data_IF_401521184923
#
_entry.id   IF_401521184923
#
_cell.length_a   1.000
_cell.length_b   1.000
_cell.length_c   1.000
_cell.angle_alpha   90.00
_cell.angle_beta   90.00
_cell.angle_gamma   90.00
#
_symmetry.space_group_name_H-M   'P 1'
#
loop_
_entity.id
_entity.type
_entity.pdbx_description
1 polymer ?
#
# COMPACT_ATOMS: atom_id res chain seq x y z
N UNK A 1 11.55 -5.78 -59.97
CA UNK A 1 11.25 -5.01 -58.87
C UNK A 1 11.18 -6.23 -57.64
N UNK A 2 11.97 -6.18 -56.33
CA UNK A 2 11.91 -7.18 -55.51
C UNK A 2 11.39 -6.49 -54.24
N UNK A 3 10.39 -7.09 -53.62
CA UNK A 3 9.43 -7.11 -52.44
C UNK A 3 10.16 -7.31 -51.46
N UNK A 4 10.65 -6.09 -51.07
CA UNK A 4 11.25 -6.37 -49.87
C UNK A 4 10.76 -6.75 -48.29
N UNK A 5 10.31 -8.21 -48.26
CA UNK A 5 9.63 -8.04 -46.81
C UNK A 5 10.41 -8.28 -45.57
N UNK A 6 10.01 -7.44 -44.78
CA UNK A 6 10.43 -6.70 -43.81
C UNK A 6 9.57 -7.53 -42.61
N UNK A 7 10.55 -8.21 -41.42
CA UNK A 7 9.97 -8.48 -40.54
C UNK A 7 9.20 -8.06 -39.32
N UNK A 8 8.18 -8.97 -38.77
CA UNK A 8 6.98 -8.28 -37.62
C UNK A 8 8.42 -7.96 -36.58
N UNK A 9 8.59 -6.55 -36.02
CA UNK A 9 8.68 -6.15 -34.82
C UNK A 9 8.04 -7.13 -34.18
N UNK A 10 8.67 -8.02 -33.06
CA UNK A 10 7.98 -8.47 -31.88
C UNK A 10 8.20 -7.58 -31.08
N UNK A 11 7.07 -7.11 -30.47
CA UNK A 11 7.14 -6.22 -29.14
C UNK A 11 7.38 -7.19 -28.36
N UNK A 12 8.37 -7.14 -27.37
CA UNK A 12 8.48 -8.10 -25.92
C UNK A 12 7.78 -7.25 -25.70
N UNK A 13 6.52 -8.24 -25.23
CA UNK A 13 5.45 -8.27 -23.97
C UNK A 13 6.50 -8.31 -22.85
N UNK A 14 5.73 -6.88 -22.25
CA UNK A 14 7.25 -6.84 -20.77
C UNK A 14 6.41 -7.91 -19.91
N UNK A 15 6.91 -9.22 -19.95
CA UNK A 15 6.43 -10.50 -19.19
C UNK A 15 7.38 -9.75 -17.75
N UNK A 16 6.86 -9.10 -16.80
CA UNK A 16 7.06 -8.56 -15.29
C UNK A 16 7.75 -9.90 -14.89
N UNK A 17 9.31 -10.26 -15.16
CA UNK A 17 9.75 -11.00 -14.46
C UNK A 17 9.12 -11.50 -13.18
N UNK A 18 8.89 -13.38 -13.03
CA UNK A 18 8.62 -13.40 -11.54
C UNK A 18 9.33 -13.07 -10.28
N UNK A 19 10.81 -12.69 -10.52
CA UNK A 19 11.68 -12.12 -9.63
C UNK A 19 10.96 -10.70 -9.03
N UNK A 20 10.44 -10.12 -10.35
CA UNK A 20 10.45 -8.74 -9.75
C UNK A 20 9.22 -8.64 -9.13
N UNK A 21 7.93 -9.40 -9.28
CA UNK A 21 6.89 -9.76 -8.04
C UNK A 21 6.99 -10.10 -6.92
N UNK A 22 7.82 -10.75 -6.66
CA UNK A 22 8.45 -11.01 -5.58
C UNK A 22 9.27 -10.17 -4.46
N UNK A 23 9.68 -9.35 -5.12
CA UNK A 23 10.57 -8.22 -4.64
C UNK A 23 9.51 -7.25 -4.41
N UNK A 24 8.81 -6.73 -5.39
CA UNK A 24 7.56 -5.66 -5.11
C UNK A 24 6.66 -6.17 -3.57
N UNK A 25 6.44 -7.69 -3.64
CA UNK A 25 5.57 -8.17 -2.73
C UNK A 25 6.12 -7.91 -1.41
N UNK A 26 7.59 -7.72 -1.49
CA UNK A 26 8.30 -8.01 0.05
C UNK A 26 8.60 -6.71 0.27
N UNK A 27 8.56 -5.61 -0.75
CA UNK A 27 8.91 -4.21 -0.75
C UNK A 27 7.26 -3.56 0.41
N UNK A 28 5.93 -4.06 -0.63
CA UNK A 28 4.84 -3.91 0.06
C UNK A 28 4.54 -4.10 1.64
N UNK A 29 5.17 -5.09 2.35
CA UNK A 29 5.09 -6.02 3.55
C UNK A 29 5.84 -5.03 3.98
N UNK A 30 7.24 -4.66 3.94
CA UNK A 30 7.57 -3.96 4.85
C UNK A 30 7.34 -2.58 4.75
N UNK A 31 6.64 -1.97 4.21
CA UNK A 31 6.27 -0.58 4.05
C UNK A 31 5.25 -0.62 4.68
N UNK A 32 3.91 -1.93 4.76
CA UNK A 32 3.03 -2.30 5.55
C UNK A 32 3.08 -1.74 7.25
N UNK A 33 3.94 -2.74 7.54
CA UNK A 33 4.80 -2.87 8.63
C UNK A 33 5.22 -1.76 9.24
N UNK A 34 5.99 -0.98 8.52
CA UNK A 34 6.59 0.35 8.96
C UNK A 34 5.37 1.14 9.39
N UNK A 35 4.31 1.43 8.66
CA UNK A 35 3.29 2.14 8.92
C UNK A 35 2.69 1.92 9.87
N UNK A 36 2.51 0.73 10.35
CA UNK A 36 1.42 -0.28 11.25
C UNK A 36 1.59 0.72 12.73
N UNK A 37 2.88 0.46 12.73
CA UNK A 37 3.63 1.15 14.50
C UNK A 37 3.18 3.00 14.57
N UNK A 38 3.92 3.73 13.78
CA UNK A 38 3.03 5.27 13.81
C UNK A 38 2.06 5.09 13.79
N UNK A 39 0.97 4.66 13.33
CA UNK A 39 -0.42 4.77 13.02
C UNK A 39 -1.44 4.73 14.26
N UNK A 40 -0.64 3.15 14.95
CA UNK A 40 -1.05 2.79 16.61
C UNK A 40 -0.56 3.94 17.44
N UNK A 41 0.47 4.28 17.26
CA UNK A 41 1.03 5.49 18.10
C UNK A 41 0.00 6.66 18.12
N UNK A 42 -0.45 7.17 16.92
CA UNK A 42 -1.18 8.04 16.61
C UNK A 42 -2.17 7.67 17.06
N UNK A 43 -3.03 6.56 17.51
CA UNK A 43 -4.38 6.56 17.99
C UNK A 43 -4.06 6.34 19.03
N UNK A 44 -3.25 5.94 20.40
CA UNK A 44 -3.35 5.42 21.36
C UNK A 44 -2.91 7.06 21.69
N UNK A 45 -2.29 8.18 21.08
CA UNK A 45 -2.25 9.46 21.64
C UNK A 45 -3.02 10.24 21.64
N UNK A 46 -3.86 9.85 20.54
CA UNK A 46 -5.72 10.45 20.44
C UNK A 46 -6.24 9.99 21.76
N UNK A 47 -6.48 8.51 21.75
CA UNK A 47 -7.51 8.13 22.38
C UNK A 47 -6.65 8.85 24.42
N UNK A 48 -5.32 8.94 24.17
CA UNK A 48 -5.16 9.66 25.80
C UNK A 48 -5.10 11.08 25.73
N UNK A 49 -5.11 11.69 24.71
CA UNK A 49 -5.81 13.16 24.23
C UNK A 49 -7.38 13.04 24.96
N UNK A 50 -7.92 12.03 24.11
CA UNK A 50 -9.75 12.31 24.27
C UNK A 50 -9.87 11.89 25.71
N UNK A 51 -9.51 10.72 26.63
CA UNK A 51 -9.39 10.58 28.23
C UNK A 51 -9.16 11.55 28.88
N UNK A 52 -8.08 12.21 28.41
CA UNK A 52 -7.10 13.36 29.04
C UNK A 52 -7.29 14.55 29.81
N UNK A 53 -7.52 14.34 31.00
CA UNK A 53 -8.00 15.88 32.33
C UNK A 53 -7.27 17.00 31.54
N UNK A 54 -7.12 17.30 30.31
CA UNK A 54 -6.86 18.38 29.45
C UNK A 54 -7.86 19.66 29.07
N UNK A 55 -8.00 20.89 29.65
CA UNK A 55 -9.38 21.23 29.93
C UNK A 55 -9.43 21.85 27.64
N UNK A 56 -9.92 21.43 26.82
CA UNK A 56 -9.78 21.80 25.64
C UNK A 56 -10.89 22.93 25.39
N UNK A 57 -10.48 23.69 24.72
CA UNK A 57 -11.56 24.51 23.81
C UNK A 57 -12.64 23.81 22.90
N UNK A 58 -14.02 24.50 22.38
CA UNK A 58 -13.90 24.27 21.63
C UNK A 58 -13.32 23.62 20.24
N UNK A 59 -12.34 24.80 19.66
CA UNK A 59 -11.51 24.56 18.67
C UNK A 59 -10.52 23.36 18.69
N UNK A 60 -10.19 23.34 19.94
CA UNK A 60 -9.33 21.92 20.28
C UNK A 60 -10.11 20.20 19.66
N UNK A 61 -11.14 20.41 20.13
CA UNK A 61 -12.16 19.06 20.09
C UNK A 61 -12.38 19.07 18.76
N UNK A 62 -12.51 20.31 17.70
CA UNK A 62 -12.90 19.56 16.32
C UNK A 62 -11.21 19.30 15.67
N UNK A 63 -10.06 19.82 16.07
CA UNK A 63 -9.00 19.34 15.56
C UNK A 63 -8.32 17.82 16.16
N UNK A 64 -8.94 16.90 17.17
CA UNK A 64 -8.55 15.81 17.67
C UNK A 64 -9.92 14.85 17.24
N UNK A 65 -10.62 15.49 15.81
CA UNK A 65 -11.78 14.83 15.47
C UNK A 65 -11.19 14.65 13.91
N UNK A 66 -10.53 15.81 13.87
CA UNK A 66 -9.92 15.73 12.49
C UNK A 66 -8.43 14.93 12.38
N UNK A 67 -7.63 14.91 13.61
CA UNK A 67 -7.01 14.00 13.49
C UNK A 67 -7.24 12.61 13.31
N UNK A 68 -8.18 12.29 14.34
CA UNK A 68 -8.85 11.02 14.16
C UNK A 68 -9.34 10.17 12.95
N UNK A 69 -9.77 11.36 12.07
CA UNK A 69 -10.30 11.15 10.64
C UNK A 69 -9.05 10.83 10.16
N UNK A 70 -7.98 11.28 10.48
CA UNK A 70 -6.80 11.37 9.37
C UNK A 70 -6.12 9.84 9.77
N UNK A 71 -5.86 9.54 11.18
CA UNK A 71 -5.67 8.50 11.31
C UNK A 71 -6.59 7.02 11.33
N UNK A 72 -7.75 7.19 10.84
CA UNK A 72 -8.78 6.35 10.74
C UNK A 72 -8.08 5.73 8.92
N UNK A 73 -8.21 7.00 8.37
CA UNK A 73 -7.64 7.00 6.82
C UNK A 73 -6.79 5.92 6.60
N UNK A 74 -5.42 6.64 7.40
CA UNK A 74 -4.12 5.87 7.05
C UNK A 74 -4.35 4.65 7.32
N UNK A 75 -5.38 4.14 9.02
CA UNK A 75 -5.74 2.41 8.92
C UNK A 75 -6.18 2.18 7.70
N UNK A 76 -6.93 2.16 6.91
CA UNK A 76 -7.56 2.06 6.12
C UNK A 76 -6.84 1.85 4.89
N UNK A 77 -5.86 2.84 4.46
CA UNK A 77 -4.87 3.15 3.37
C UNK A 77 -3.92 1.67 3.60
N UNK A 78 -3.23 1.62 4.44
CA UNK A 78 -2.58 0.10 5.62
C UNK A 78 -3.10 -1.20 4.72
N UNK A 79 -4.81 -1.02 5.27
CA UNK A 79 -5.16 -2.84 4.88
C UNK A 79 -5.38 -2.44 3.64
N UNK A 80 -5.41 -1.68 2.66
CA UNK A 80 -5.46 -2.06 0.85
C UNK A 80 -4.05 -2.05 1.08
N UNK A 81 -2.98 -1.75 1.47
CA UNK A 81 -1.81 -2.28 1.20
C UNK A 81 -0.93 -3.08 1.64
N UNK A 82 -1.69 -3.52 2.68
CA UNK A 82 -1.29 -5.11 2.75
C UNK A 82 -1.73 -6.30 2.12
N UNK A 83 -3.41 -5.81 2.00
CA UNK A 83 -3.92 -6.55 1.16
C UNK A 83 -3.65 -6.76 -0.66
N UNK A 84 -3.38 -5.85 -0.98
CA UNK A 84 -2.04 -5.56 -2.26
C UNK A 84 -0.92 -6.37 -2.41
N UNK A 85 -0.39 -6.37 -1.03
CA UNK A 85 0.86 -7.16 -1.35
C UNK A 85 1.14 -8.45 -1.12
N UNK A 86 -0.53 -9.32 -0.01
CA UNK A 86 -0.84 -10.43 -0.54
C UNK A 86 -1.09 -11.43 -1.96
N UNK A 87 -1.90 -10.16 -2.57
CA UNK A 87 -1.61 -10.28 -3.53
C UNK A 87 -0.72 -10.41 -5.12
N UNK A 88 0.03 -9.47 -4.84
CA UNK A 88 1.22 -9.67 -5.54
C UNK A 88 2.03 -10.80 -5.11
N UNK A 89 2.25 -11.26 -3.50
CA UNK A 89 2.70 -12.14 -3.35
C UNK A 89 2.09 -13.85 -3.73
N UNK A 90 0.80 -13.85 -3.68
CA UNK A 90 0.07 -14.80 -4.57
C UNK A 90 0.47 -14.84 -6.33
N UNK A 91 0.57 -14.00 -7.00
CA UNK A 91 0.83 -14.09 -8.36
C UNK A 91 2.38 -14.15 -8.39
N UNK A 92 3.15 -14.31 -7.47
CA UNK A 92 4.72 -13.95 -7.84
C UNK A 92 5.01 -16.03 -7.35
N UNK A 93 3.81 -16.88 -6.37
CA UNK A 93 4.26 -18.03 -6.31
C UNK A 93 3.10 -18.64 -7.46
N UNK A 94 2.52 -18.30 -8.17
CA UNK A 94 1.92 -18.22 -9.03
C UNK A 94 1.46 -17.78 -10.42
N UNK A 95 2.65 -17.85 -11.16
CA UNK A 95 2.70 -17.09 -12.39
C UNK A 95 2.29 -17.88 -13.38
N UNK A 96 1.61 -16.65 -14.00
CA UNK A 96 0.31 -17.34 -15.17
C UNK A 96 1.17 -18.14 -16.28
N UNK A 97 0.44 -19.38 -16.18
CA UNK A 97 1.36 -20.14 -17.33
C UNK A 97 1.57 -19.47 -19.05
N UNK A 98 1.97 -19.60 -19.65
CA UNK A 98 2.36 -18.92 -20.86
C UNK A 98 1.44 -19.98 -22.15
N UNK A 99 0.35 -19.34 -22.27
CA UNK A 99 -0.13 -20.19 -23.86
C UNK A 99 0.54 -20.30 -24.55
#
# INVERSE_FOLDING_TARGET
MDLVRMPASSTPSAEVAPDGLAALADRAHRLNHDLRTPIGTMATALDLLRDGRVAFGGDDLETLDVLQRQVDKLTSLAEVLRDFAVDLDQRARNPPHPD
#
